data_IF_454424277174
#
_entry.id   IF_454424277174
#
_cell.length_a   1.000
_cell.length_b   1.000
_cell.length_c   1.000
_cell.angle_alpha   90.00
_cell.angle_beta   90.00
_cell.angle_gamma   90.00
#
_symmetry.space_group_name_H-M   'P 1'
#
loop_
_entity.id
_entity.type
_entity.pdbx_description
1 polymer ?
#
# COMPACT_ATOMS: atom_id res chain seq x y z
N UNK A 1 7.98 -13.47 66.20
CA UNK A 1 7.34 -13.72 65.26
C UNK A 1 7.98 -12.60 64.08
N UNK A 2 8.20 -12.99 63.15
CA UNK A 2 9.15 -12.26 62.38
C UNK A 2 8.35 -11.98 61.24
N UNK A 3 8.00 -10.53 61.28
CA UNK A 3 7.32 -9.42 60.09
C UNK A 3 7.52 -10.16 58.58
N UNK A 4 7.45 -11.09 57.84
CA UNK A 4 8.33 -10.87 56.86
C UNK A 4 7.93 -10.08 55.86
N UNK A 5 8.66 -8.96 55.05
CA UNK A 5 9.17 -7.67 54.43
C UNK A 5 8.00 -8.02 53.10
N UNK A 6 6.71 -7.30 53.36
CA UNK A 6 6.05 -7.28 52.13
C UNK A 6 6.52 -5.93 51.41
N UNK A 7 7.07 -5.34 51.28
CA UNK A 7 7.49 -4.24 51.04
C UNK A 7 7.88 -4.45 49.34
N UNK A 8 8.16 -5.48 48.52
CA UNK A 8 8.92 -6.13 47.73
C UNK A 8 7.34 -6.81 46.73
N UNK A 9 6.38 -6.85 47.88
CA UNK A 9 5.06 -7.27 46.89
C UNK A 9 4.57 -5.98 46.09
N UNK A 10 4.54 -5.18 47.44
CA UNK A 10 4.18 -3.56 47.14
C UNK A 10 4.97 -2.91 46.31
N UNK A 11 6.07 -3.15 46.12
CA UNK A 11 6.56 -2.28 44.60
C UNK A 11 6.32 -2.75 43.61
N UNK A 12 6.00 -4.12 43.33
CA UNK A 12 5.43 -4.57 42.26
C UNK A 12 4.60 -4.34 41.85
N UNK A 13 3.35 -4.21 43.09
CA UNK A 13 2.09 -3.93 42.67
C UNK A 13 1.69 -2.25 42.47
N UNK A 14 2.28 -1.40 42.72
CA UNK A 14 2.85 -0.13 43.03
C UNK A 14 3.14 0.37 41.16
N UNK A 15 4.53 -0.39 40.87
CA UNK A 15 5.18 -0.32 39.46
C UNK A 15 3.73 -1.25 38.27
N UNK A 16 3.27 -2.33 39.10
CA UNK A 16 2.00 -2.60 37.66
C UNK A 16 1.08 -1.84 37.70
N UNK A 17 0.45 -0.99 38.88
CA UNK A 17 -0.72 -0.02 38.41
C UNK A 17 -0.38 0.93 37.67
N UNK A 18 1.25 1.54 37.92
CA UNK A 18 1.56 2.66 36.93
C UNK A 18 1.73 2.41 35.26
N UNK A 19 2.38 0.93 34.87
CA UNK A 19 2.06 0.56 33.81
C UNK A 19 1.65 0.25 33.38
N UNK A 20 -0.07 -0.29 33.83
CA UNK A 20 -1.07 -0.69 33.37
C UNK A 20 -1.86 0.43 33.08
N UNK A 21 -2.03 1.71 34.00
CA UNK A 21 -2.61 2.89 33.41
C UNK A 21 -1.80 3.59 32.34
N UNK A 22 -0.65 4.18 32.35
CA UNK A 22 -0.36 4.64 31.35
C UNK A 22 0.18 3.62 29.74
N UNK A 23 0.34 1.98 29.92
CA UNK A 23 0.01 1.42 29.02
C UNK A 23 -1.87 1.73 28.44
N UNK A 24 -2.84 1.34 29.14
CA UNK A 24 -4.27 1.22 28.48
C UNK A 24 -4.81 2.88 28.16
N UNK A 25 -3.67 3.81 28.58
CA UNK A 25 -4.35 5.32 27.99
C UNK A 25 -3.29 5.65 26.97
N UNK A 26 -2.38 5.21 26.64
CA UNK A 26 -1.78 4.83 25.12
C UNK A 26 -2.61 4.06 24.23
N UNK A 27 -2.33 2.90 24.31
CA UNK A 27 -3.48 1.63 23.43
C UNK A 27 -4.72 2.74 23.48
N UNK A 28 -5.74 3.02 24.05
CA UNK A 28 -7.05 3.81 23.79
C UNK A 28 -6.77 4.89 22.40
N UNK A 29 -5.60 5.88 23.11
CA UNK A 29 -5.60 6.61 21.88
C UNK A 29 -4.84 6.61 20.31
N UNK A 30 -4.16 5.30 20.49
CA UNK A 30 -4.13 4.61 18.97
C UNK A 30 -4.59 4.02 18.86
N UNK A 31 -5.20 2.98 19.29
CA UNK A 31 -5.65 1.48 18.65
C UNK A 31 -7.57 2.22 18.67
N UNK A 32 -8.24 2.78 19.22
CA UNK A 32 -9.37 2.91 19.71
C UNK A 32 -10.00 3.90 19.21
N UNK A 33 -9.13 5.32 18.72
CA UNK A 33 -9.57 6.45 18.05
C UNK A 33 -8.88 6.86 16.71
N UNK A 34 -10.11 6.97 16.23
CA UNK A 34 -9.55 6.90 14.59
C UNK A 34 -9.21 8.39 13.97
N UNK A 35 -7.92 9.20 14.30
CA UNK A 35 -8.70 10.59 14.63
C UNK A 35 -8.93 11.00 12.40
N UNK A 36 -9.31 12.21 12.28
CA UNK A 36 -9.69 12.30 10.58
C UNK A 36 -8.56 12.09 10.22
N UNK A 37 -8.12 12.08 8.84
CA UNK A 37 -7.40 11.83 7.69
C UNK A 37 -7.55 12.90 6.76
N UNK A 38 -6.05 13.30 6.41
CA UNK A 38 -5.67 14.38 5.48
C UNK A 38 -5.91 13.61 4.09
N UNK A 39 -5.39 12.20 4.28
CA UNK A 39 -5.60 11.19 2.99
C UNK A 39 -5.67 10.00 3.40
N UNK A 40 -6.10 9.15 2.19
CA UNK A 40 -6.09 7.70 2.15
C UNK A 40 -5.08 6.89 1.92
N UNK A 41 -4.51 6.07 1.51
CA UNK A 41 -3.57 5.46 0.76
C UNK A 41 -4.43 3.79 0.89
N UNK A 42 -4.27 2.95 -0.51
CA UNK A 42 -4.62 1.64 0.04
C UNK A 42 -2.76 0.76 -0.33
N UNK A 43 -2.66 -0.20 0.32
CA UNK A 43 -2.02 -1.18 0.70
C UNK A 43 -2.37 -2.69 0.51
N UNK A 44 -1.71 -3.16 -0.15
CA UNK A 44 -2.23 -4.49 -0.84
C UNK A 44 -1.13 -5.19 -0.81
N UNK A 45 -0.95 -6.13 0.00
CA UNK A 45 -0.07 -7.46 0.29
C UNK A 45 -0.25 -8.45 -0.79
N UNK A 46 0.90 -8.85 -1.51
CA UNK A 46 0.78 -10.60 -2.51
C UNK A 46 1.82 -10.77 -2.06
N UNK A 47 2.17 -12.51 -2.51
CA UNK A 47 3.84 -13.47 -2.30
C UNK A 47 4.53 -12.21 -3.96
N UNK A 48 5.25 -11.90 -3.87
CA UNK A 48 6.33 -11.26 -2.64
C UNK A 48 6.46 -9.78 -2.69
N UNK A 49 5.39 -8.90 -2.60
CA UNK A 49 5.27 -7.73 -3.01
C UNK A 49 4.19 -7.00 -2.27
N UNK A 50 4.15 -5.44 -2.20
CA UNK A 50 3.76 -4.37 -1.78
C UNK A 50 3.31 -4.00 -3.42
N UNK A 51 1.58 -3.46 -3.13
CA UNK A 51 1.56 -2.74 -3.94
C UNK A 51 0.72 -1.46 -3.25
N UNK A 52 1.20 -0.36 -3.46
CA UNK A 52 0.74 1.06 -2.91
C UNK A 52 -0.55 1.45 -3.60
N UNK A 53 -1.60 2.18 -3.36
CA UNK A 53 -2.23 3.21 -4.21
C UNK A 53 -2.81 4.44 -3.48
N UNK A 54 -2.34 5.29 -4.40
CA UNK A 54 -2.22 6.97 -3.54
C UNK A 54 -3.36 7.51 -4.60
N UNK A 55 -4.27 7.89 -3.88
CA UNK A 55 -5.69 8.65 -4.33
C UNK A 55 -5.22 10.12 -5.54
N UNK A 56 -3.78 9.95 -5.85
CA UNK A 56 -3.87 10.73 -7.06
C UNK A 56 -4.14 12.91 -6.58
N UNK A 57 -4.31 13.32 -7.71
CA UNK A 57 -4.35 14.93 -7.62
C UNK A 57 -5.71 15.20 -6.72
N UNK A 58 -6.78 14.58 -7.36
CA UNK A 58 -8.26 14.50 -6.79
C UNK A 58 -8.14 14.46 -5.37
N UNK A 59 -7.11 13.72 -4.76
CA UNK A 59 -7.53 13.28 -3.12
C UNK A 59 -8.16 12.17 -2.78
N UNK A 60 -8.87 11.65 -3.64
CA UNK A 60 -9.91 10.60 -3.49
C UNK A 60 -9.40 8.89 -4.22
N UNK A 61 -9.41 7.87 -3.21
CA UNK A 61 -9.47 7.12 -3.26
C UNK A 61 -10.60 6.08 -3.92
N UNK A 62 -9.80 5.18 -5.15
CA UNK A 62 -11.03 4.52 -6.27
C UNK A 62 -11.55 5.18 -6.79
N UNK A 63 -10.56 6.44 -7.34
CA UNK A 63 -10.91 6.91 -8.69
C UNK A 63 -9.80 6.76 -10.11
N UNK A 64 -10.45 7.24 -11.26
CA UNK A 64 -9.69 6.74 -12.29
C UNK A 64 -8.22 7.46 -12.04
N UNK A 65 -8.14 8.31 -11.47
CA UNK A 65 -6.55 8.86 -11.58
C UNK A 65 -5.63 8.51 -10.26
N UNK A 66 -6.63 7.62 -9.56
CA UNK A 66 -5.58 6.54 -8.34
C UNK A 66 -3.77 6.25 -9.28
N UNK A 67 -2.64 6.59 -8.87
CA UNK A 67 -1.57 6.11 -9.00
C UNK A 67 -1.49 4.48 -8.07
N UNK A 68 -0.75 4.13 -8.96
CA UNK A 68 -0.32 2.28 -8.13
C UNK A 68 1.12 2.44 -8.52
N UNK A 69 1.49 1.90 -7.23
CA UNK A 69 3.32 1.77 -7.30
C UNK A 69 3.58 0.44 -6.84
N UNK A 70 4.58 -0.18 -6.99
CA UNK A 70 5.10 -1.48 -6.18
C UNK A 70 6.41 -1.32 -5.68
N UNK A 71 6.33 -2.05 -4.43
CA UNK A 71 7.36 -1.76 -3.13
C UNK A 71 8.16 -0.28 -3.28
N UNK A 72 7.19 0.55 -3.24
CA UNK A 72 7.22 2.04 -2.98
C UNK A 72 6.38 3.14 -3.10
N UNK A 73 6.34 3.74 -2.15
CA UNK A 73 5.41 4.70 -1.94
C UNK A 73 5.26 5.93 -1.30
N UNK A 74 5.45 7.14 -1.64
CA UNK A 74 5.49 8.70 -1.51
C UNK A 74 4.62 9.36 -1.31
N UNK A 75 4.55 9.70 0.51
CA UNK A 75 3.86 10.61 1.15
C UNK A 75 4.02 12.02 1.20
N UNK A 76 3.19 12.78 1.91
CA UNK A 76 3.77 14.39 1.71
C UNK A 76 3.88 14.15 3.80
N UNK A 77 4.64 14.97 3.77
CA UNK A 77 5.02 14.72 5.37
C UNK A 77 4.08 16.23 5.94
N UNK A 78 4.07 16.08 7.66
CA UNK A 78 3.19 16.65 8.09
C UNK A 78 1.44 16.14 7.72
N UNK A 79 1.64 15.15 7.37
CA UNK A 79 -0.18 14.48 6.82
C UNK A 79 -0.20 13.39 7.54
N UNK A 80 -1.69 13.45 7.86
CA UNK A 80 -1.81 11.93 8.95
C UNK A 80 -2.70 11.47 7.50
N UNK A 81 -2.20 10.26 7.62
CA UNK A 81 -3.01 9.06 6.41
C UNK A 81 -3.74 8.08 7.14
N UNK A 82 -5.16 7.85 6.86
CA UNK A 82 -5.62 6.38 6.58
C UNK A 82 -5.21 5.46 6.14
N UNK A 83 -4.15 4.31 6.21
CA UNK A 83 -4.12 3.25 4.98
C UNK A 83 -5.55 2.08 4.99
N UNK A 84 -5.43 1.35 4.56
CA UNK A 84 -6.45 0.37 4.01
C UNK A 84 -5.32 -0.57 3.80
N UNK A 85 -5.42 -1.72 4.60
CA UNK A 85 -4.85 -2.61 4.55
C UNK A 85 -5.12 -3.61 4.23
N UNK A 86 -5.13 -4.76 3.25
CA UNK A 86 -5.63 -5.91 2.58
C UNK A 86 -4.34 -7.18 2.05
N UNK A 87 -4.95 -7.91 2.11
CA UNK A 87 -4.37 -8.95 1.42
C UNK A 87 -4.91 -9.96 0.25
N UNK A 88 -4.12 -9.91 -0.93
CA UNK A 88 -5.00 -10.81 -2.09
C UNK A 88 -4.83 -12.74 -2.06
N UNK A 89 -3.81 -13.04 -1.49
CA UNK A 89 -3.49 -14.45 -0.93
C UNK A 89 -3.20 -15.05 0.24
N UNK A 90 -2.61 -15.02 0.93
CA UNK A 90 -1.99 -15.59 2.05
C UNK A 90 -1.79 -14.45 3.80
N UNK A 91 -2.06 -15.02 4.71
CA UNK A 91 -1.11 -13.80 5.69
C UNK A 91 0.55 -12.88 5.45
N UNK A 92 0.22 -11.54 5.35
CA UNK A 92 1.49 -10.44 5.63
C UNK A 92 1.18 -9.68 7.00
N UNK A 93 1.94 -8.96 6.80
CA UNK A 93 2.03 -8.20 8.17
C UNK A 93 2.79 -7.26 7.73
N UNK A 94 2.01 -5.74 7.49
CA UNK A 94 2.80 -4.60 7.07
C UNK A 94 3.60 -4.13 8.04
N UNK A 95 4.90 -3.33 8.36
CA UNK A 95 5.59 -2.73 9.29
C UNK A 95 6.43 -1.69 8.64
N UNK A 96 6.28 -0.94 9.58
CA UNK A 96 7.18 0.24 9.38
C UNK A 96 7.92 0.47 10.47
N UNK A 97 9.26 -0.01 11.23
CA UNK A 97 9.83 -0.15 11.83
C UNK A 97 10.23 1.49 12.49
N UNK A 98 10.10 2.20 11.74
CA UNK A 98 10.14 4.09 11.91
C UNK A 98 9.44 3.99 12.66
N UNK A 99 8.09 3.96 12.48
CA UNK A 99 6.77 4.29 12.89
C UNK A 99 6.92 3.71 13.84
N UNK A 100 7.41 2.13 14.19
CA UNK A 100 6.39 1.53 15.38
C UNK A 100 5.48 1.12 15.05
N UNK A 101 4.98 0.96 14.05
CA UNK A 101 3.68 0.44 13.32
C UNK A 101 3.63 -0.61 12.68
N UNK A 102 2.96 -1.80 13.21
CA UNK A 102 2.73 -2.93 12.32
C UNK A 102 1.19 -3.82 12.48
N UNK A 103 0.94 -3.98 10.90
CA UNK A 103 -0.59 -4.54 10.98
C UNK A 103 -0.57 -5.85 10.35
N UNK A 104 -1.21 -6.79 10.68
CA UNK A 104 -1.52 -7.95 9.66
C UNK A 104 -2.42 -7.83 8.49
N UNK A 105 -2.29 -8.36 7.64
CA UNK A 105 -2.91 -8.10 6.77
C UNK A 105 -3.39 -9.90 6.25
N UNK A 106 -4.52 -9.83 6.51
CA UNK A 106 -5.76 -11.08 6.33
C UNK A 106 -6.48 -10.81 5.11
N UNK A 107 -6.34 -12.49 4.70
CA UNK A 107 -7.09 -11.99 3.27
C UNK A 107 -8.59 -12.43 3.58
N UNK A 108 -9.45 -11.99 2.81
CA UNK A 108 -10.51 -11.61 3.17
C UNK A 108 -11.15 -10.49 4.05
N UNK A 109 -10.31 -9.57 4.91
CA UNK A 109 -10.52 -8.33 5.23
C UNK A 109 -9.62 -7.48 5.19
N UNK A 110 -10.14 -5.81 4.85
CA UNK A 110 -9.59 -4.65 4.97
C UNK A 110 -9.94 -3.92 6.35
N UNK A 111 -8.22 -3.69 6.70
CA UNK A 111 -8.02 -3.16 7.99
C UNK A 111 -7.91 -1.65 7.48
N UNK A 112 -8.37 -0.48 8.50
CA UNK A 112 -8.22 0.94 8.31
C UNK A 112 -7.51 1.06 9.75
N UNK A 113 -5.98 1.81 9.16
CA UNK A 113 -4.78 2.23 10.29
C UNK A 113 -4.76 3.55 10.04
N UNK A 114 -3.82 4.10 11.07
CA UNK A 114 -3.32 5.41 10.69
C UNK A 114 -2.21 5.78 10.96
N UNK A 115 -0.91 6.74 10.42
CA UNK A 115 0.11 7.42 10.60
C UNK A 115 0.35 8.76 10.49
N UNK A 116 0.94 9.49 11.05
CA UNK A 116 1.25 10.58 10.69
C UNK A 116 2.98 11.04 9.99
N UNK A 117 3.15 11.57 8.82
CA UNK A 117 4.44 11.11 8.90
C UNK A 117 4.76 13.14 9.23
N UNK A 118 5.80 12.83 10.26
CA UNK A 118 6.45 13.63 11.07
C UNK A 118 7.69 14.44 10.20
N UNK A 119 8.12 13.52 9.77
CA UNK A 119 10.29 13.59 9.54
C UNK A 119 9.99 13.14 7.50
N UNK A 120 10.65 14.22 7.43
CA UNK A 120 10.90 13.98 5.68
C UNK A 120 11.99 12.89 5.50
N UNK A 121 12.04 11.76 4.60
CA UNK A 121 13.01 10.94 4.29
C UNK A 121 12.58 9.88 3.72
N UNK A 122 13.42 8.36 3.31
CA UNK A 122 12.99 7.08 3.79
C UNK A 122 13.20 6.25 4.77
N UNK A 123 12.11 5.41 4.64
CA UNK A 123 11.73 4.39 5.41
C UNK A 123 11.42 3.46 5.00
N UNK A 124 12.30 2.08 6.42
CA UNK A 124 11.90 0.66 5.15
C UNK A 124 10.71 0.05 5.56
N UNK A 125 9.50 -0.33 4.78
CA UNK A 125 8.63 -1.39 4.88
C UNK A 125 9.34 -2.74 4.77
N UNK A 126 8.79 -3.37 5.90
CA UNK A 126 9.02 -5.18 5.62
C UNK A 126 7.53 -5.62 5.96
N UNK A 127 7.42 -7.37 5.70
CA UNK A 127 6.89 -8.68 5.84
C UNK A 127 7.25 -8.75 7.50
N UNK A 128 6.50 -8.85 8.20
CA UNK A 128 6.63 -9.20 9.63
C UNK A 128 6.14 -10.55 10.07
N UNK A 129 4.75 -11.25 8.76
CA UNK A 129 4.52 -12.00 9.02
C UNK A 129 4.97 -13.24 8.48
N UNK A 130 5.07 -14.74 8.32
CA UNK A 130 5.82 -16.10 7.61
C UNK A 130 4.95 -16.06 6.45
N UNK A 131 5.19 -15.12 5.31
CA UNK A 131 4.93 -15.69 4.13
C UNK A 131 4.86 -15.95 2.74
N UNK A 132 6.17 -17.19 3.21
CA UNK A 132 6.36 -18.50 2.20
C UNK A 132 7.34 -17.91 1.94
N UNK A 133 8.17 -18.55 0.75
CA UNK A 133 9.94 -18.78 0.46
C UNK A 133 10.15 -16.95 0.40
N UNK A 134 9.71 -16.26 -0.29
CA UNK A 134 10.00 -14.39 -0.67
C UNK A 134 9.75 -13.87 0.79
N UNK A 135 9.48 -14.40 2.19
CA UNK A 135 8.89 -13.55 3.15
C UNK A 135 10.42 -12.85 3.67
N UNK A 136 11.74 -12.93 3.55
CA UNK A 136 12.50 -12.20 3.94
C UNK A 136 13.29 -10.88 2.84
N UNK A 137 12.67 -11.18 1.65
CA UNK A 137 12.93 -10.59 0.49
C UNK A 137 11.66 -9.25 0.13
N UNK A 138 10.50 -9.62 0.58
CA UNK A 138 9.63 -9.07 0.42
C UNK A 138 9.03 -7.07 1.60
N UNK A 139 10.38 -6.60 0.93
CA UNK A 139 11.08 -5.11 1.50
C UNK A 139 9.81 -4.07 0.59
N UNK A 140 9.39 -2.88 0.73
CA UNK A 140 9.25 -1.74 0.19
C UNK A 140 9.80 -0.64 0.64
N UNK A 141 9.81 0.42 0.25
CA UNK A 141 10.21 1.83 0.63
C UNK A 141 8.74 3.03 1.00
N UNK A 142 8.57 3.54 2.00
CA UNK A 142 8.07 4.52 1.97
C UNK A 142 8.82 6.23 2.27
N UNK A 143 9.12 6.99 1.12
CA UNK A 143 9.07 8.03 0.94
C UNK A 143 8.45 9.34 1.11
N UNK A 144 8.97 9.91 2.52
CA UNK A 144 8.09 11.07 3.03
C UNK A 144 8.87 12.32 2.27
N UNK A 145 8.25 12.90 1.92
CA UNK A 145 8.63 14.43 1.01
C UNK A 145 8.20 15.64 1.21
N UNK A 146 8.10 16.83 0.81
CA UNK A 146 7.96 17.98 0.83
C UNK A 146 6.16 18.03 -0.72
N UNK A 147 5.59 19.01 -0.54
CA UNK A 147 4.65 19.06 -1.60
C UNK A 147 5.29 19.51 -2.69
N UNK A 148 6.22 20.35 -3.27
CA UNK A 148 7.04 20.66 -4.42
C UNK A 148 6.98 18.88 -4.80
N UNK A 149 8.30 18.12 -4.14
CA UNK A 149 8.45 17.09 -4.50
C UNK A 149 7.71 16.04 -4.95
N UNK A 150 6.59 15.97 -3.82
CA UNK A 150 5.18 15.13 -4.34
C UNK A 150 4.65 15.48 -5.50
N UNK A 151 4.19 16.19 -6.20
CA UNK A 151 3.56 17.22 -7.36
C UNK A 151 4.66 16.61 -8.41
N UNK A 152 6.04 16.41 -8.73
CA UNK A 152 6.76 16.11 -9.24
C UNK A 152 6.61 14.88 -9.64
N UNK A 153 6.76 14.09 -8.51
CA UNK A 153 6.22 12.54 -8.53
C UNK A 153 5.13 12.20 -8.82
N UNK A 154 3.90 12.85 -8.36
CA UNK A 154 2.65 12.74 -9.10
C UNK A 154 2.72 13.04 -10.66
N UNK A 155 2.57 13.94 -10.99
CA UNK A 155 3.03 14.70 -12.45
C UNK A 155 3.79 13.05 -13.19
N UNK A 156 4.78 12.65 -12.95
CA UNK A 156 5.65 11.63 -13.18
C UNK A 156 4.59 10.48 -13.99
N UNK A 157 4.20 9.70 -12.66
CA UNK A 157 3.07 8.35 -12.35
C UNK A 157 1.49 8.83 -12.64
N UNK A 158 1.19 9.80 -12.70
CA UNK A 158 -0.46 10.08 -12.96
C UNK A 158 -0.65 10.08 -14.70
N UNK A 159 0.64 9.86 -14.99
CA UNK A 159 0.42 9.62 -17.10
C UNK A 159 0.29 7.95 -17.18
N UNK A 160 1.30 7.75 -16.24
CA UNK A 160 1.15 5.91 -16.29
C UNK A 160 0.19 4.95 -16.44
N UNK A 161 -1.28 5.65 -15.66
CA UNK A 161 -2.69 4.98 -15.54
C UNK A 161 -3.12 5.23 -16.40
N UNK A 162 -3.25 6.27 -17.92
CA UNK A 162 -3.41 6.40 -18.51
C UNK A 162 -3.24 5.23 -19.54
N UNK A 163 -2.16 4.59 -19.87
CA UNK A 163 -1.38 3.80 -20.76
C UNK A 163 -1.98 2.47 -20.51
N UNK A 164 -1.96 1.87 -19.95
CA UNK A 164 -2.54 0.52 -19.73
C UNK A 164 -3.97 0.50 -20.49
N UNK A 165 -4.96 1.60 -20.43
CA UNK A 165 -6.43 1.46 -21.57
C UNK A 165 -5.76 1.77 -22.51
N UNK A 166 -4.96 2.07 -23.14
CA UNK A 166 -4.90 2.22 -24.97
C UNK A 166 -4.18 1.07 -25.72
N UNK A 167 -3.90 0.14 -24.79
CA UNK A 167 -2.58 -0.82 -25.35
C UNK A 167 -3.76 -2.42 -24.89
N UNK A 168 -5.20 -2.35 -24.26
CA UNK A 168 -5.82 -3.40 -24.98
C UNK A 168 -6.81 -3.28 -25.92
N UNK A 169 -6.77 -4.15 -27.23
CA UNK A 169 -7.75 -4.12 -28.15
C UNK A 169 -9.07 -4.25 -27.58
N UNK A 170 -9.94 -3.46 -28.11
CA UNK A 170 -11.51 -3.67 -27.63
C UNK A 170 -11.82 -4.86 -28.10
N UNK A 171 -13.06 -5.85 -28.02
CA UNK A 171 -13.68 -6.87 -28.16
C UNK A 171 -14.30 -6.69 -29.19
N UNK A 172 -14.30 -4.86 -30.12
CA UNK A 172 -15.23 -4.54 -31.05
C UNK A 172 -14.66 -4.57 -32.39
N UNK A 173 -13.01 -4.74 -31.90
CA UNK A 173 -12.09 -4.62 -33.18
C UNK A 173 -11.83 -6.41 -33.69
N UNK A 174 -12.04 -7.25 -32.91
CA UNK A 174 -11.77 -8.32 -33.73
C UNK A 174 -13.48 -8.99 -34.64
N UNK A 175 -14.23 -8.03 -34.80
CA UNK A 175 -15.33 -8.20 -35.32
C UNK A 175 -14.98 -8.16 -36.89
N UNK A 176 -14.12 -6.74 -37.08
CA UNK A 176 -13.95 -5.94 -38.03
C UNK A 176 -12.95 -6.98 -38.89
N UNK A 177 -12.26 -7.37 -38.22
CA UNK A 177 -10.88 -7.93 -39.16
C UNK A 177 -11.47 -9.17 -40.14
N UNK A 178 -12.17 -9.81 -40.09
CA UNK A 178 -12.98 -11.01 -40.29
C UNK A 178 -13.35 -10.88 -42.01
N UNK A 179 -13.60 -9.30 -42.33
CA UNK A 179 -15.03 -9.20 -43.97
C UNK A 179 -14.13 -8.62 -44.81
N UNK A 180 -12.60 -8.84 -45.07
CA UNK A 180 -11.92 -8.32 -46.40
C UNK A 180 -10.95 -8.93 -46.89
N UNK A 181 -11.22 -10.25 -47.76
CA UNK A 181 -10.13 -10.91 -48.99
C UNK A 181 -11.10 -10.17 -50.34
N UNK A 182 -10.49 -9.62 -51.02
CA UNK A 182 -11.06 -9.74 -52.31
C UNK A 182 -10.48 -10.33 -53.17
N UNK A 183 -11.33 -11.25 -54.06
CA UNK A 183 -10.38 -12.36 -55.10
C UNK A 183 -9.84 -11.15 -56.25
N UNK A 184 -8.87 -10.97 -56.63
CA UNK A 184 -8.24 -10.68 -57.83
C UNK A 184 -7.92 -12.07 -58.60
N UNK A 185 -8.38 -11.89 -60.15
CA UNK A 185 -8.11 -12.43 -61.04
C UNK A 185 -7.57 -11.46 -61.78
N UNK A 186 -6.17 -11.52 -62.42
CA UNK A 186 -5.89 -10.90 -64.08
C UNK A 186 -4.55 -11.54 -64.27
N UNK A 187 -4.85 -11.85 -65.45
CA UNK A 187 -3.47 -12.85 -66.28
C UNK A 187 -2.74 -11.66 -66.98
N UNK A 188 -1.79 -12.18 -67.38
CA UNK A 188 -1.14 -11.32 -68.28
C UNK A 188 -0.17 -12.24 -69.13
N UNK A 189 -0.16 -12.63 -70.48
CA UNK A 189 0.17 -13.14 -71.75
C UNK A 189 1.44 -12.93 -71.72
N UNK A 190 2.34 -13.97 -72.40
CA UNK A 190 3.39 -13.81 -73.28
C UNK A 190 4.39 -14.71 -73.29
N UNK A 191 4.75 -15.29 -74.34
CA UNK A 191 5.01 -15.81 -75.81
C UNK A 191 6.33 -16.49 -76.27
N UNK A 192 6.41 -17.25 -76.98
CA UNK A 192 6.95 -18.14 -77.70
C UNK A 192 8.47 -18.61 -77.10
N UNK A 193 8.96 -20.10 -76.97
CA UNK A 193 9.50 -20.43 -78.32
C UNK A 193 9.68 -22.50 -77.85
#
# INVERSE_FOLDING_TARGET
MARRSSWPHFLILVCDIIIIVAAVQLWVRIKQTLPPADYRVRVVAQQWAWVFTDPGPDGKLDTPDDVRTTDEVHLLVNKRYHFLLESKDVLHSFFVPAFRMKQDAIPGRVYTGWFETTKTGTYDVLCAEICGIGHGVMGAKLVVENAPEHAVWLAQHARDGALATLNSPSPADTTAAAAAVPASAAATTGRTH
#
